data_IF_286696181400
#
_entry.id   IF_286696181400
#
_cell.length_a   1.000
_cell.length_b   1.000
_cell.length_c   1.000
_cell.angle_alpha   90.00
_cell.angle_beta   90.00
_cell.angle_gamma   90.00
#
_symmetry.space_group_name_H-M   'P 1'
#
loop_
_entity.id
_entity.type
_entity.pdbx_description
1 polymer ?
#
# COMPACT_ATOMS: atom_id res chain seq x y z
N UNK A 1 13.79 4.32 59.94
CA UNK A 1 14.64 3.93 60.19
C UNK A 1 15.34 2.55 60.22
N UNK A 2 15.86 2.76 58.40
CA UNK A 2 17.36 2.82 58.06
C UNK A 2 17.45 3.53 56.86
N UNK A 3 18.89 4.48 57.02
CA UNK A 3 18.77 5.10 55.60
C UNK A 3 19.67 3.61 54.79
N UNK A 4 19.97 4.22 53.64
CA UNK A 4 20.21 4.63 52.98
C UNK A 4 20.43 4.82 50.92
N UNK A 5 19.90 5.84 50.30
CA UNK A 5 19.75 5.24 48.25
C UNK A 5 20.45 5.96 48.22
N UNK A 6 21.84 5.66 47.78
CA UNK A 6 22.28 6.78 47.05
C UNK A 6 22.22 6.01 45.20
N UNK A 7 21.70 6.82 44.94
CA UNK A 7 21.13 6.71 43.15
C UNK A 7 22.31 8.04 43.21
N UNK A 8 22.99 7.48 42.67
CA UNK A 8 24.45 8.67 41.93
C UNK A 8 22.86 9.18 40.49
N UNK A 9 23.22 10.20 40.80
CA UNK A 9 22.53 11.43 39.67
C UNK A 9 23.98 12.08 38.58
N UNK A 10 23.93 11.73 37.79
CA UNK A 10 25.37 12.38 36.98
C UNK A 10 24.15 12.74 35.74
N UNK A 11 24.58 14.30 35.27
CA UNK A 11 23.87 15.28 34.57
C UNK A 11 24.10 14.91 33.34
N UNK A 12 23.12 14.98 32.30
CA UNK A 12 22.77 15.59 30.69
C UNK A 12 24.08 16.45 30.13
N UNK A 13 23.88 16.77 28.97
CA UNK A 13 23.33 15.96 27.70
C UNK A 13 24.32 16.67 26.57
N UNK A 14 24.49 15.74 25.31
CA UNK A 14 24.37 15.56 23.99
C UNK A 14 24.00 15.09 23.38
N UNK A 15 23.05 16.04 22.79
CA UNK A 15 22.06 15.87 21.61
C UNK A 15 22.85 15.63 20.50
N UNK A 16 22.90 14.73 19.92
CA UNK A 16 23.62 14.75 18.51
C UNK A 16 22.11 13.76 17.67
N UNK A 17 21.58 14.84 17.64
CA UNK A 17 20.40 14.87 16.10
C UNK A 17 21.24 14.88 15.10
N UNK A 18 21.20 13.40 14.55
CA UNK A 18 21.78 13.30 13.06
C UNK A 18 20.65 13.06 12.20
N UNK A 19 20.36 14.12 11.65
CA UNK A 19 19.46 14.43 11.32
C UNK A 19 18.85 13.49 9.78
N UNK A 20 17.63 12.74 9.61
CA UNK A 20 17.27 12.38 8.53
C UNK A 20 16.66 12.75 7.30
N UNK A 21 17.92 13.28 6.37
CA UNK A 21 18.14 14.16 5.66
C UNK A 21 17.21 13.21 4.41
N UNK A 22 15.63 13.02 3.81
CA UNK A 22 14.69 13.40 3.00
C UNK A 22 13.33 13.34 3.15
N UNK A 23 12.60 14.30 2.82
CA UNK A 23 11.24 14.20 2.53
C UNK A 23 10.95 13.60 1.74
N UNK A 24 10.19 12.54 1.63
CA UNK A 24 9.10 11.54 0.95
C UNK A 24 7.92 11.88 1.79
N UNK A 25 6.79 12.83 0.60
CA UNK A 25 5.79 13.16 0.84
C UNK A 25 5.00 12.36 1.37
N UNK A 26 4.04 12.66 2.71
CA UNK A 26 2.96 11.68 3.52
C UNK A 26 1.86 11.79 2.29
N UNK A 27 1.52 10.54 2.63
CA UNK A 27 0.26 10.14 2.15
C UNK A 27 0.44 9.47 3.72
N UNK A 28 -0.64 10.29 4.47
CA UNK A 28 -1.77 9.37 5.38
C UNK A 28 -2.68 8.96 4.90
N UNK A 29 -2.90 8.05 5.48
CA UNK A 29 -4.11 7.45 5.10
C UNK A 29 -4.14 6.56 6.59
N UNK A 30 -4.33 6.90 8.07
CA UNK A 30 -5.20 6.37 8.94
C UNK A 30 -6.34 5.83 8.47
N UNK A 31 -6.79 5.27 7.85
CA UNK A 31 -8.38 4.55 7.44
C UNK A 31 -8.11 3.29 8.06
N UNK A 32 -9.00 2.38 9.24
CA UNK A 32 -9.06 1.48 9.64
C UNK A 32 -8.82 -0.08 8.32
N UNK A 33 -8.52 -1.12 8.91
CA UNK A 33 -8.63 -2.36 8.60
C UNK A 33 -9.62 -2.64 7.05
N UNK A 34 -9.36 -2.51 5.75
CA UNK A 34 -9.85 -2.84 4.70
C UNK A 34 -8.62 -2.96 3.91
N UNK A 35 -8.20 -4.67 3.84
CA UNK A 35 -7.42 -5.24 2.74
C UNK A 35 -7.36 -4.55 1.32
N UNK A 36 -6.55 -3.65 1.18
CA UNK A 36 -6.81 -2.93 -0.55
C UNK A 36 -6.29 -3.96 -1.17
N UNK A 37 -6.91 -5.09 -1.45
CA UNK A 37 -6.25 -5.56 -2.99
C UNK A 37 -5.92 -5.19 -4.46
N UNK A 38 -4.63 -4.88 -4.91
CA UNK A 38 -4.63 -4.46 -6.10
C UNK A 38 -4.21 -5.48 -7.05
N UNK A 39 -5.60 -5.36 -7.94
CA UNK A 39 -5.45 -6.20 -9.62
C UNK A 39 -4.52 -5.71 -10.13
N UNK A 40 -3.90 -6.49 -11.07
CA UNK A 40 -2.98 -5.69 -11.91
C UNK A 40 -3.86 -6.30 -13.31
N UNK A 41 -4.36 -5.70 -14.10
CA UNK A 41 -4.83 -6.19 -15.54
C UNK A 41 -4.47 -5.48 -16.83
N UNK A 42 -4.38 -6.47 -18.04
CA UNK A 42 -3.49 -5.75 -19.19
C UNK A 42 -4.69 -5.81 -20.24
N UNK A 43 -5.20 -4.91 -20.69
CA UNK A 43 -6.86 -4.97 -21.58
C UNK A 43 -5.95 -4.02 -22.69
N UNK A 44 -6.79 -4.58 -23.77
CA UNK A 44 -6.57 -4.39 -24.99
C UNK A 44 -7.92 -4.30 -26.15
N UNK A 45 -8.62 -3.47 -27.33
CA UNK A 45 -9.36 -3.92 -28.17
C UNK A 45 -8.52 -4.95 -29.34
N UNK A 46 -7.45 -4.98 -28.87
CA UNK A 46 -6.86 -5.55 -30.32
C UNK A 46 -5.72 -7.15 -29.79
N UNK A 47 -6.61 -8.40 -30.13
CA UNK A 47 -6.31 -9.19 -29.42
C UNK A 47 -4.54 -9.59 -29.73
N UNK A 48 -3.56 -9.32 -29.30
CA UNK A 48 -2.15 -9.07 -29.43
C UNK A 48 -1.75 -8.11 -30.27
N UNK A 49 -2.25 -6.51 -29.63
CA UNK A 49 -2.25 -5.24 -29.99
C UNK A 49 -1.64 -4.79 -29.00
N UNK A 50 -2.18 -3.03 -28.99
CA UNK A 50 -1.79 -2.56 -27.83
C UNK A 50 -2.73 -2.46 -26.92
N UNK A 51 -1.82 -3.77 -25.82
CA UNK A 51 -2.40 -3.82 -24.79
C UNK A 51 -1.60 -2.90 -23.85
N UNK A 52 -2.38 -2.11 -22.66
CA UNK A 52 -2.38 -1.40 -21.90
C UNK A 52 -2.63 -1.85 -20.72
N UNK A 53 -1.23 -1.58 -19.57
CA UNK A 53 -1.47 -2.07 -18.14
C UNK A 53 -2.61 -1.09 -17.28
N UNK A 54 -3.49 -1.78 -16.49
CA UNK A 54 -4.28 -1.13 -15.91
C UNK A 54 -4.30 -1.47 -14.65
N UNK A 55 -4.05 -0.90 -13.26
CA UNK A 55 -4.56 -1.11 -12.28
C UNK A 55 -5.71 -0.39 -11.60
N UNK A 56 -6.38 -2.09 -10.65
CA UNK A 56 -7.65 -1.36 -10.14
C UNK A 56 -7.73 -1.43 -8.87
N UNK A 57 -7.50 -0.74 -7.25
CA UNK A 57 -7.29 -0.77 -6.21
C UNK A 57 -8.82 -1.37 -5.85
N UNK A 58 -9.10 -2.29 -5.14
CA UNK A 58 -10.09 -2.83 -4.97
C UNK A 58 -10.21 -2.75 -3.29
N UNK A 59 -11.83 -2.07 -2.64
CA UNK A 59 -11.52 -2.03 -1.03
C UNK A 59 -12.20 -3.39 -0.87
N UNK A 60 -12.11 -4.41 -0.72
CA UNK A 60 -12.87 -5.59 -0.68
C UNK A 60 -11.71 -6.43 -0.25
N UNK A 61 -12.23 -7.49 0.76
CA UNK A 61 -11.50 -8.82 1.91
C UNK A 61 -11.14 -9.54 0.80
N UNK A 62 -12.01 -9.77 -0.33
CA UNK A 62 -12.22 -11.50 -1.17
C UNK A 62 -11.28 -10.88 -2.71
N UNK A 63 -10.43 -11.70 -2.97
CA UNK A 63 -9.43 -11.63 -4.04
C UNK A 63 -10.26 -11.79 -5.15
N UNK A 64 -11.15 -12.83 -5.31
CA UNK A 64 -12.62 -13.07 -6.28
C UNK A 64 -13.12 -12.12 -6.82
N UNK A 65 -13.71 -11.05 -5.54
CA UNK A 65 -14.80 -10.20 -5.41
C UNK A 65 -13.28 -8.75 -6.74
N UNK A 66 -12.15 -8.39 -6.05
CA UNK A 66 -11.56 -7.45 -6.84
C UNK A 66 -11.22 -8.29 -8.03
N UNK A 67 -11.07 -9.43 -8.74
CA UNK A 67 -11.07 -10.03 -9.69
C UNK A 67 -12.37 -9.75 -11.00
N UNK A 68 -13.45 -9.67 -10.30
CA UNK A 68 -14.47 -9.60 -11.01
C UNK A 68 -14.97 -8.20 -11.11
N UNK A 69 -14.43 -6.91 -10.52
CA UNK A 69 -14.96 -6.02 -10.29
C UNK A 69 -13.70 -4.79 -11.24
N UNK A 70 -12.31 -5.79 -11.40
CA UNK A 70 -11.79 -5.33 -12.16
C UNK A 70 -12.15 -5.53 -13.56
N UNK A 71 -12.53 -6.66 -13.51
CA UNK A 71 -12.95 -7.64 -15.28
C UNK A 71 -14.58 -6.51 -15.63
N UNK A 72 -15.06 -6.74 -14.85
CA UNK A 72 -16.06 -6.11 -15.36
C UNK A 72 -15.91 -4.77 -15.76
N UNK A 73 -14.67 -4.08 -14.78
CA UNK A 73 -14.41 -3.09 -15.06
C UNK A 73 -14.02 -2.48 -16.14
N UNK A 74 -13.19 -3.36 -17.17
CA UNK A 74 -12.24 -3.50 -18.30
C UNK A 74 -12.79 -3.94 -19.27
N UNK A 75 -13.86 -4.78 -19.06
CA UNK A 75 -14.84 -5.15 -20.33
C UNK A 75 -15.73 -3.98 -20.64
N UNK A 76 -15.73 -3.50 -19.70
CA UNK A 76 -16.92 -2.00 -20.13
C UNK A 76 -16.56 -1.19 -20.96
N UNK A 77 -14.95 -1.40 -21.03
CA UNK A 77 -14.08 -0.43 -22.05
C UNK A 77 -13.25 -1.09 -23.08
N UNK A 78 -12.95 -2.32 -22.90
CA UNK A 78 -11.81 -3.34 -23.64
C UNK A 78 -12.69 -4.50 -24.08
N UNK A 79 -12.14 -4.93 -25.31
CA UNK A 79 -12.69 -6.15 -25.82
C UNK A 79 -12.05 -7.47 -25.28
N UNK A 80 -10.75 -7.30 -25.26
CA UNK A 80 -9.65 -8.09 -24.55
C UNK A 80 -9.74 -7.88 -22.60
N UNK A 81 -9.31 -8.76 -21.63
CA UNK A 81 -9.25 -8.27 -20.70
C UNK A 81 -8.16 -9.87 -20.21
N UNK A 82 -7.02 -9.33 -19.43
CA UNK A 82 -6.93 -10.20 -18.79
C UNK A 82 -6.22 -9.57 -17.56
N UNK A 83 -6.35 -10.54 -16.23
CA UNK A 83 -5.60 -10.10 -15.16
C UNK A 83 -4.63 -10.97 -15.26
N UNK A 84 -3.19 -10.29 -14.75
CA UNK A 84 -2.12 -10.84 -14.14
C UNK A 84 -1.56 -10.98 -13.17
N UNK A 85 -1.86 -10.33 -12.00
CA UNK A 85 -1.59 -10.19 -10.51
C UNK A 85 -2.69 -9.76 -9.73
N UNK A 86 -3.00 -10.27 -8.66
CA UNK A 86 -3.70 -9.96 -7.65
C UNK A 86 -2.94 -9.84 -6.48
N UNK A 87 -2.51 -8.83 -5.69
CA UNK A 87 -1.67 -8.45 -4.70
C UNK A 87 -2.25 -7.62 -3.67
N UNK A 88 -2.48 -8.26 -2.36
CA UNK A 88 -2.45 -7.25 -1.10
C UNK A 88 -1.49 -6.73 -0.64
N UNK A 89 -1.94 -5.17 -0.48
CA UNK A 89 -1.29 -4.35 -0.29
C UNK A 89 -1.26 -3.99 1.95
#
# INVERSE_FOLDING_TARGET
>A
MPTINVHVQNAVPAVVVVQPVAAEKKKKVSKGFTPRLRVTLRVGNEFEGKMHEMVHEADTLSSLVAEQEATKMAKKKFRFVEVVSVKSM
#
